data_IF_549436539483
#
_entry.id   IF_549436539483
#
_cell.length_a   1.000
_cell.length_b   1.000
_cell.length_c   1.000
_cell.angle_alpha   90.00
_cell.angle_beta   90.00
_cell.angle_gamma   90.00
#
_symmetry.space_group_name_H-M   'P 1'
#
loop_
_entity.id
_entity.type
_entity.pdbx_description
1 polymer ?
#
# COMPACT_ATOMS: atom_id res chain seq x y z
N UNK A 1 13.27 11.48 13.68
CA UNK A 1 14.37 12.52 14.73
C UNK A 1 13.76 12.87 15.85
N UNK A 2 12.53 13.13 16.01
CA UNK A 2 11.60 13.76 17.01
C UNK A 2 11.96 12.62 18.28
N UNK A 3 10.98 11.01 17.58
CA UNK A 3 10.79 10.13 18.53
C UNK A 3 11.90 9.80 19.05
N UNK A 4 13.12 9.47 18.21
CA UNK A 4 14.50 9.64 19.31
C UNK A 4 14.66 10.64 20.09
N UNK A 5 14.78 11.98 20.13
CA UNK A 5 14.93 13.01 21.04
C UNK A 5 14.23 12.65 22.47
N UNK A 6 13.08 11.71 22.01
CA UNK A 6 12.11 11.49 23.44
C UNK A 6 12.47 10.00 23.71
N UNK A 7 13.26 9.39 23.41
CA UNK A 7 14.01 7.99 23.60
C UNK A 7 13.17 6.89 22.93
N UNK A 8 12.77 6.97 22.19
CA UNK A 8 12.08 5.82 21.52
C UNK A 8 13.00 4.89 20.51
N UNK A 9 12.85 3.92 19.99
CA UNK A 9 13.53 3.26 19.20
C UNK A 9 12.68 3.21 18.10
N UNK A 10 13.27 3.43 16.64
CA UNK A 10 12.70 3.64 15.37
C UNK A 10 13.20 2.98 14.66
N UNK A 11 12.09 1.90 13.93
CA UNK A 11 12.11 1.04 12.89
C UNK A 11 11.26 1.31 11.62
N UNK A 12 12.22 1.69 10.81
CA UNK A 12 11.11 2.11 9.40
C UNK A 12 11.20 0.96 8.19
N UNK A 13 10.25 1.15 7.58
CA UNK A 13 9.57 0.40 6.57
C UNK A 13 10.08 1.01 5.61
N UNK A 14 11.18 0.52 4.21
CA UNK A 14 11.94 2.05 3.37
C UNK A 14 12.93 0.88 2.39
N UNK A 15 11.97 1.28 1.29
CA UNK A 15 12.79 0.61 -0.64
C UNK A 15 13.75 1.08 -0.69
N UNK A 16 14.60 2.22 -0.35
CA UNK A 16 15.73 2.36 -0.92
C UNK A 16 16.72 2.18 0.58
N UNK A 17 17.29 1.71 0.68
CA UNK A 17 18.75 1.48 1.47
C UNK A 17 19.27 2.73 1.79
N UNK A 18 19.42 2.87 0.70
CA UNK A 18 20.54 4.46 0.97
C UNK A 18 19.92 5.56 1.39
N UNK A 19 18.43 5.54 1.58
CA UNK A 19 17.33 6.82 2.62
C UNK A 19 18.26 7.48 3.27
N UNK A 20 17.73 8.50 3.82
CA UNK A 20 18.16 9.45 4.90
C UNK A 20 17.44 8.80 5.77
N UNK A 21 15.93 8.42 5.97
CA UNK A 21 15.42 7.57 6.84
C UNK A 21 15.80 6.83 7.25
N UNK A 22 16.39 5.50 5.85
CA UNK A 22 16.94 4.31 6.61
C UNK A 22 18.20 4.99 7.88
N UNK A 23 19.26 5.69 7.22
CA UNK A 23 20.30 5.87 8.01
C UNK A 23 20.06 6.91 9.09
N UNK A 24 18.54 7.22 9.38
CA UNK A 24 18.57 7.80 10.96
C UNK A 24 18.00 6.84 11.66
N UNK A 25 17.35 5.85 11.43
CA UNK A 25 16.75 4.42 12.23
C UNK A 25 17.89 3.66 13.08
N UNK A 26 17.44 3.10 13.71
CA UNK A 26 17.71 2.25 15.09
C UNK A 26 17.46 0.60 14.03
N UNK A 27 16.08 0.25 13.28
CA UNK A 27 16.23 -0.49 12.57
C UNK A 27 15.92 -0.50 11.34
N UNK A 28 16.09 -1.39 9.91
CA UNK A 28 15.22 -0.78 8.88
C UNK A 28 15.05 -2.10 7.97
N UNK A 29 13.60 -2.20 7.98
CA UNK A 29 13.78 -3.29 7.49
C UNK A 29 13.03 -2.86 5.45
N UNK A 30 14.30 -3.27 4.55
CA UNK A 30 14.00 -3.12 3.35
C UNK A 30 12.39 -3.78 2.82
N UNK A 31 11.68 -3.33 1.79
CA UNK A 31 10.54 -3.52 1.20
C UNK A 31 10.83 -4.89 -0.02
N UNK A 32 12.12 -4.39 -0.66
CA UNK A 32 12.66 -4.88 -1.96
C UNK A 32 11.59 -4.98 -2.86
N UNK A 33 11.24 -4.33 -3.40
CA UNK A 33 10.08 -4.44 -4.14
C UNK A 33 10.64 -3.38 -6.00
N UNK A 34 11.76 -3.38 -5.90
CA UNK A 34 12.87 -2.94 -6.55
C UNK A 34 12.74 -1.58 -6.94
N UNK A 35 13.34 -0.39 -7.75
CA UNK A 35 12.72 1.32 -7.18
C UNK A 35 11.51 0.82 -8.43
N UNK A 36 11.09 2.11 -7.97
CA UNK A 36 9.65 2.95 -7.95
C UNK A 36 9.82 3.92 -9.11
N UNK A 37 9.25 3.61 -10.37
CA UNK A 37 9.66 4.80 -11.70
C UNK A 37 8.51 5.42 -11.33
N UNK A 38 7.54 4.75 -10.95
CA UNK A 38 5.78 5.63 -11.52
C UNK A 38 6.00 7.06 -10.31
N UNK A 39 5.01 7.86 -10.65
CA UNK A 39 4.51 9.03 -9.17
C UNK A 39 3.82 8.23 -8.26
N UNK A 40 3.06 7.88 -8.44
CA UNK A 40 2.15 7.45 -7.76
C UNK A 40 2.55 6.01 -7.13
N UNK A 41 2.73 5.57 -6.04
CA UNK A 41 2.95 4.29 -4.80
C UNK A 41 1.75 3.21 -5.56
N UNK A 42 2.51 2.42 -6.60
CA UNK A 42 2.06 0.80 -6.55
C UNK A 42 2.59 -0.33 -5.97
N UNK A 43 3.56 -0.95 -6.21
CA UNK A 43 4.50 -1.77 -5.73
C UNK A 43 4.91 -1.76 -4.14
N UNK A 44 5.21 -0.37 -4.13
CA UNK A 44 6.06 -0.07 -2.34
C UNK A 44 4.56 -0.58 -1.40
N UNK A 45 3.54 0.59 -1.81
CA UNK A 45 2.40 0.19 -1.10
C UNK A 45 2.26 -1.46 -0.55
N UNK A 46 2.04 -2.27 -1.49
CA UNK A 46 1.64 -3.81 -1.73
C UNK A 46 2.63 -4.26 -0.31
N UNK A 47 4.13 -3.80 -0.94
CA UNK A 47 4.64 -4.71 -0.33
C UNK A 47 5.14 -4.09 1.28
N UNK A 48 4.78 -2.51 1.87
CA UNK A 48 4.61 -2.14 2.93
C UNK A 48 3.90 -3.37 3.45
N UNK A 49 2.19 -3.63 2.84
CA UNK A 49 1.26 -4.19 3.46
C UNK A 49 1.35 -5.85 3.97
N UNK A 50 2.31 -6.13 3.17
CA UNK A 50 2.96 -7.31 3.43
C UNK A 50 4.09 -8.06 4.46
N UNK A 51 4.84 -6.75 4.37
CA UNK A 51 5.91 -6.27 5.64
C UNK A 51 5.74 -6.01 6.87
N UNK A 52 4.28 -4.94 6.76
CA UNK A 52 3.94 -5.07 8.05
C UNK A 52 2.90 -6.30 8.38
N UNK A 53 2.61 -6.79 7.79
CA UNK A 53 1.87 -8.32 8.38
C UNK A 53 2.87 -9.15 8.76
N UNK A 54 3.71 -9.47 8.18
CA UNK A 54 4.75 -10.39 8.48
C UNK A 54 5.68 -10.12 10.00
N UNK A 55 5.73 -8.93 10.26
CA UNK A 55 6.14 -8.39 11.12
C UNK A 55 5.21 -8.82 12.31
N UNK A 56 3.75 -8.18 11.98
CA UNK A 56 2.60 -8.54 13.32
C UNK A 56 3.24 -9.92 13.66
N UNK A 57 2.81 -10.87 12.51
CA UNK A 57 3.29 -12.03 12.68
C UNK A 57 4.21 -12.96 13.42
N UNK A 58 5.12 -12.17 13.14
CA UNK A 58 6.81 -12.78 13.96
C UNK A 58 6.90 -12.04 15.24
N UNK A 59 6.13 -10.95 16.16
CA UNK A 59 5.74 -10.76 16.92
C UNK A 59 4.86 -11.01 18.32
N UNK A 60 3.65 -12.09 17.16
CA UNK A 60 2.66 -12.54 17.71
C UNK A 60 3.25 -14.07 17.76
N UNK A 61 4.45 -14.44 17.11
CA UNK A 61 4.97 -15.95 17.65
C UNK A 61 4.26 -17.04 16.34
N UNK A 62 3.68 -16.30 15.13
CA UNK A 62 3.37 -16.92 13.42
C UNK A 62 4.38 -16.92 12.63
N UNK A 63 4.88 -18.13 12.24
CA UNK A 63 5.61 -18.59 11.46
C UNK A 63 4.49 -18.52 9.82
N UNK A 64 3.49 -18.03 9.84
CA UNK A 64 2.69 -18.14 8.42
C UNK A 64 3.68 -17.81 7.08
N UNK A 65 4.41 -18.61 6.42
CA UNK A 65 4.88 -18.06 5.54
C UNK A 65 3.90 -18.56 4.04
N UNK A 66 2.86 -17.23 4.06
CA UNK A 66 1.96 -17.27 2.95
C UNK A 66 2.57 -16.26 2.03
N UNK A 67 3.27 -16.40 1.04
CA UNK A 67 4.23 -15.92 0.48
C UNK A 67 3.42 -15.91 -0.97
N UNK A 68 3.91 -17.23 -1.34
CA UNK A 68 3.44 -17.68 -2.40
C UNK A 68 1.95 -17.97 -2.41
N UNK A 69 1.24 -18.05 -1.41
CA UNK A 69 -0.10 -17.76 -2.07
C UNK A 69 -0.45 -16.46 -2.10
N UNK A 70 -0.20 -15.25 -1.15
CA UNK A 70 -0.52 -13.97 -1.62
C UNK A 70 -0.26 -13.42 -2.94
N UNK A 71 1.09 -13.62 -3.41
CA UNK A 71 1.23 -13.96 -4.80
C UNK A 71 0.54 -14.64 -5.83
N UNK A 72 -0.19 -15.89 -5.22
CA UNK A 72 -1.06 -16.24 -6.53
C UNK A 72 -2.31 -14.90 -6.59
N UNK A 73 -2.42 -14.80 -5.64
CA UNK A 73 -4.05 -13.93 -4.72
C UNK A 73 -3.99 -12.81 -5.84
N UNK A 74 -2.53 -12.27 -5.79
CA UNK A 74 -2.08 -10.59 -6.90
C UNK A 74 -2.23 -11.11 -8.35
N UNK A 75 -1.22 -12.34 -8.80
CA UNK A 75 -1.92 -12.84 -10.14
C UNK A 75 -2.84 -12.53 -10.68
N UNK A 76 -3.91 -13.36 -9.77
CA UNK A 76 -5.01 -13.40 -9.56
C UNK A 76 -6.01 -12.32 -9.92
N UNK A 77 -5.82 -11.60 -8.98
CA UNK A 77 -6.14 -9.94 -9.18
C UNK A 77 -6.04 -9.19 -10.21
N UNK A 78 -4.58 -9.45 -10.73
CA UNK A 78 -4.05 -8.88 -12.29
C UNK A 78 -4.96 -9.26 -13.40
N UNK A 79 -4.96 -10.35 -13.59
CA UNK A 79 -6.05 -10.68 -14.41
C UNK A 79 -7.39 -10.10 -14.70
N UNK A 80 -7.84 -9.91 -13.85
CA UNK A 80 -8.68 -8.65 -14.00
C UNK A 80 -8.74 -7.80 -14.80
N UNK A 81 -7.46 -7.30 -15.16
CA UNK A 81 -7.66 -6.20 -16.02
C UNK A 81 -8.43 -5.84 -17.15
N UNK A 82 -8.58 -6.59 -18.02
CA UNK A 82 -9.73 -6.86 -19.13
C UNK A 82 -11.17 -5.82 -18.65
N UNK A 83 -11.66 -7.06 -17.41
CA UNK A 83 -12.60 -6.28 -16.62
C UNK A 83 -12.72 -4.51 -16.00
N UNK A 84 -11.85 -4.08 -15.60
CA UNK A 84 -11.60 -3.06 -14.98
C UNK A 84 -11.36 -2.08 -15.91
N UNK A 85 -10.31 -2.75 -17.36
CA UNK A 85 -10.90 -1.58 -18.14
C UNK A 85 -12.31 -1.06 -18.93
N UNK A 86 -13.01 -2.35 -19.04
CA UNK A 86 -14.03 -1.91 -19.28
C UNK A 86 -15.43 -0.97 -18.70
N UNK A 87 -15.19 -1.37 -16.97
CA UNK A 87 -15.75 -0.37 -16.25
C UNK A 87 -15.06 1.37 -16.29
N UNK A 88 -13.54 1.45 -16.34
CA UNK A 88 -12.98 2.56 -16.58
C UNK A 88 -13.72 2.96 -17.43
N UNK A 89 -13.58 2.52 -18.90
CA UNK A 89 -14.75 2.98 -20.01
C UNK A 89 -16.33 3.40 -19.74
N UNK A 90 -16.75 2.66 -19.18
CA UNK A 90 -17.84 2.87 -18.30
C UNK A 90 -18.50 4.38 -17.70
N UNK A 91 -17.58 4.51 -17.36
CA UNK A 91 -17.34 6.01 -16.03
C UNK A 91 -16.53 6.86 -16.46
N UNK A 92 -15.71 7.06 -17.71
CA UNK A 92 -14.80 8.37 -17.98
C UNK A 92 -15.59 9.15 -17.96
N UNK A 93 -16.74 9.42 -17.92
CA UNK A 93 -17.15 10.26 -18.20
C UNK A 93 -17.67 10.96 -16.58
N UNK A 94 -17.70 10.54 -15.53
CA UNK A 94 -18.12 10.97 -13.92
C UNK A 94 -16.97 11.68 -13.57
N UNK A 95 -17.89 12.95 -13.24
CA UNK A 95 -16.45 13.58 -12.27
C UNK A 95 -16.04 13.52 -11.22
N UNK A 96 -16.92 12.88 -10.33
CA UNK A 96 -16.33 12.50 -8.77
C UNK A 96 -16.90 10.56 -8.97
N UNK A 97 -16.07 10.36 -7.92
CA UNK A 97 -16.08 8.89 -7.26
C UNK A 97 -15.99 8.63 -6.10
N UNK A 98 -16.65 8.03 -5.43
CA UNK A 98 -17.02 7.51 -4.15
C UNK A 98 -16.22 6.14 -3.76
N UNK A 99 -14.92 5.80 -3.11
CA UNK A 99 -14.86 4.42 -2.71
C UNK A 99 -15.22 4.40 -0.92
N UNK A 100 -16.07 3.16 -0.93
CA UNK A 100 -16.48 2.66 0.52
C UNK A 100 -15.46 1.83 1.06
N UNK A 101 -15.48 1.77 2.44
CA UNK A 101 -14.73 0.24 2.61
C UNK A 101 -14.83 0.74 4.00
N UNK A 102 -14.59 -0.90 4.70
CA UNK A 102 -15.23 -0.91 6.08
C UNK A 102 -14.21 -1.94 6.61
N UNK A 103 -13.96 -1.88 8.14
CA UNK A 103 -12.49 -2.46 8.72
C UNK A 103 -11.37 -2.51 8.29
N UNK A 104 -10.72 -3.45 7.66
CA UNK A 104 -9.32 -3.70 6.93
C UNK A 104 -9.41 -2.71 5.43
N UNK A 105 -10.95 -3.01 4.89
CA UNK A 105 -11.02 -2.38 3.51
C UNK A 105 -10.69 -1.03 3.68
N UNK A 106 -11.34 -0.26 4.57
CA UNK A 106 -11.57 1.78 4.71
C UNK A 106 -9.92 1.96 4.30
N UNK A 107 -8.63 1.66 4.68
CA UNK A 107 -7.26 1.75 4.29
C UNK A 107 -7.55 1.55 2.74
N UNK A 108 -7.81 0.72 2.48
CA UNK A 108 -8.01 0.48 0.71
C UNK A 108 -8.85 1.42 0.59
N UNK A 109 -10.18 2.10 0.66
CA UNK A 109 -10.72 3.00 -0.11
C UNK A 109 -10.27 4.40 -0.03
N UNK A 110 -9.34 4.69 1.11
CA UNK A 110 -8.41 5.88 0.92
C UNK A 110 -7.60 5.85 -0.07
N UNK A 111 -6.68 4.50 -0.45
CA UNK A 111 -5.77 4.43 -1.01
C UNK A 111 -6.07 4.32 -2.54
N UNK A 112 -7.60 3.95 -3.20
CA UNK A 112 -7.97 3.69 -4.24
C UNK A 112 -8.44 4.87 -4.61
N UNK A 113 -8.72 6.25 -3.64
CA UNK A 113 -9.40 7.65 -3.89
C UNK A 113 -8.48 8.14 -4.09
N UNK A 114 -6.86 8.07 -3.53
CA UNK A 114 -5.68 8.92 -3.51
C UNK A 114 -5.36 8.56 -4.74
N UNK A 115 -5.09 7.43 -5.03
CA UNK A 115 -4.94 6.81 -7.14
C UNK A 115 -5.41 7.39 -7.99
N UNK A 116 -6.79 7.79 -7.52
CA UNK A 116 -8.11 8.05 -8.53
C UNK A 116 -7.40 9.71 -9.02
N UNK A 117 -7.32 10.40 -8.31
CA UNK A 117 -6.91 11.66 -7.89
C UNK A 117 -5.56 11.80 -8.28
N UNK A 118 -4.55 11.04 -8.05
CA UNK A 118 -2.78 11.22 -8.36
C UNK A 118 -2.98 11.40 -9.97
N UNK A 119 -3.64 10.03 -10.15
CA UNK A 119 -3.69 9.72 -11.51
C UNK A 119 -4.33 10.63 -13.05
N UNK A 120 -5.47 10.83 -12.41
CA UNK A 120 -6.79 10.94 -13.50
C UNK A 120 -6.88 12.52 -12.98
N UNK A 121 -6.96 13.59 -12.38
CA UNK A 121 -7.15 14.15 -11.75
C UNK A 121 -8.75 14.24 -11.56
N UNK A 122 -9.56 13.35 -11.68
CA UNK A 122 -10.78 13.68 -11.04
C UNK A 122 -11.04 13.25 -9.46
N UNK A 123 -12.30 13.96 -9.33
CA UNK A 123 -12.44 14.36 -7.95
C UNK A 123 -12.41 12.81 -7.12
N UNK A 124 -11.45 12.18 -6.34
CA UNK A 124 -12.16 11.27 -5.48
C UNK A 124 -12.03 10.80 -3.94
N UNK A 125 -13.03 10.29 -3.00
CA UNK A 125 -13.17 10.54 -1.78
C UNK A 125 -13.17 9.06 -1.39
N UNK A 126 -12.46 8.47 -0.40
CA UNK A 126 -12.23 7.77 0.29
C UNK A 126 -13.28 7.52 1.66
N UNK A 127 -14.02 6.65 2.08
CA UNK A 127 -15.61 6.91 2.80
C UNK A 127 -15.26 5.98 3.52
N UNK A 128 -15.57 5.81 5.19
CA UNK A 128 -16.09 4.44 6.05
C UNK A 128 -17.33 4.08 5.64
N UNK A 129 -17.50 3.18 5.25
CA UNK A 129 -19.05 2.24 5.44
C UNK A 129 -19.12 2.11 6.83
N UNK A 130 -20.79 2.71 7.35
CA UNK A 130 -21.44 2.31 8.46
C UNK A 130 -21.54 1.08 8.78
#
# INVERSE_FOLDING_TARGET
>A
REAKKKGAKVLSLVNAAGSTLARESDLTLLLNCGPEVGVAATKSFTAQVVVANLLVDNLVGRRNGRGEEVAGMVEEALSGEPTVKEIARMYRERSDFYFIGRGYHYPMALEGALKMKELSYIHAEGMAAS
#
